data_IF_748902877387
#
_entry.id   IF_748902877387
#
_cell.length_a   1.000
_cell.length_b   1.000
_cell.length_c   1.000
_cell.angle_alpha   90.00
_cell.angle_beta   90.00
_cell.angle_gamma   90.00
#
_symmetry.space_group_name_H-M   'P 1'
#
loop_
_entity.id
_entity.type
_entity.pdbx_description
1 polymer ?
#
# COMPACT_ATOMS: atom_id res chain seq x y z
N UNK A 1 -23.65 -29.92 9.02
CA UNK A 1 -24.42 -28.69 8.31
C UNK A 1 -25.40 -28.04 9.26
N UNK A 2 -24.88 -26.89 9.10
CA UNK A 2 -26.13 -25.69 9.70
C UNK A 2 -27.54 -25.96 8.83
N UNK A 3 -28.31 -25.31 9.70
CA UNK A 3 -29.80 -24.99 8.63
C UNK A 3 -29.85 -24.21 7.34
N UNK A 4 -29.92 -24.21 6.04
CA UNK A 4 -29.75 -23.35 5.38
C UNK A 4 -30.66 -23.42 4.19
N UNK A 5 -31.04 -22.59 3.37
CA UNK A 5 -31.60 -22.39 2.62
C UNK A 5 -30.50 -21.65 1.18
N UNK A 6 -30.27 -22.50 0.40
CA UNK A 6 -29.47 -22.17 -1.06
C UNK A 6 -30.27 -21.76 -2.14
N UNK A 7 -29.75 -20.79 -2.80
CA UNK A 7 -30.85 -20.03 -3.99
C UNK A 7 -29.33 -20.44 -5.19
N UNK A 8 -30.21 -20.27 -6.58
CA UNK A 8 -29.14 -20.66 -7.20
C UNK A 8 -28.79 -19.88 -7.84
N UNK A 9 -28.51 -18.22 -7.38
CA UNK A 9 -28.21 -17.15 -7.51
C UNK A 9 -26.73 -16.81 -6.41
N UNK A 10 -26.27 -18.01 -5.73
CA UNK A 10 -25.86 -18.18 -4.63
C UNK A 10 -25.84 -17.57 -3.54
N UNK A 11 -27.38 -16.94 -2.94
CA UNK A 11 -27.40 -16.32 -1.76
C UNK A 11 -27.74 -17.58 -1.11
N UNK A 12 -27.72 -17.18 0.31
CA UNK A 12 -27.65 -18.43 1.50
C UNK A 12 -28.93 -17.69 2.29
N UNK A 13 -29.72 -18.40 2.88
CA UNK A 13 -30.38 -18.07 4.36
C UNK A 13 -30.01 -19.17 5.31
N UNK A 14 -29.26 -18.99 6.51
CA UNK A 14 -29.04 -19.72 7.39
C UNK A 14 -29.60 -19.39 8.83
N UNK A 15 -30.29 -20.22 9.75
CA UNK A 15 -31.19 -20.53 10.87
C UNK A 15 -30.78 -21.01 12.02
N UNK A 16 -29.84 -20.00 13.00
CA UNK A 16 -29.73 -20.63 14.27
C UNK A 16 -30.26 -19.67 14.79
N UNK A 17 -30.67 -20.62 16.42
CA UNK A 17 -30.93 -20.25 17.72
C UNK A 17 -32.47 -19.79 17.16
N UNK A 18 -33.51 -19.94 16.05
CA UNK A 18 -34.35 -18.93 15.49
C UNK A 18 -34.68 -17.78 14.72
N UNK A 19 -32.76 -17.21 14.45
CA UNK A 19 -32.66 -15.79 13.96
C UNK A 19 -32.02 -16.51 12.39
N UNK A 20 -32.65 -15.80 11.35
CA UNK A 20 -32.30 -15.73 9.92
C UNK A 20 -30.76 -15.13 9.35
N UNK A 21 -29.80 -15.49 9.18
CA UNK A 21 -28.69 -14.82 8.92
C UNK A 21 -28.84 -14.86 7.11
N UNK A 22 -28.18 -13.89 6.46
CA UNK A 22 -28.80 -14.21 5.07
C UNK A 22 -26.99 -13.04 4.45
N UNK A 23 -26.50 -13.76 3.45
CA UNK A 23 -25.68 -13.41 2.62
C UNK A 23 -25.62 -14.30 1.39
N UNK A 24 -24.72 -13.85 0.52
CA UNK A 24 -24.51 -14.21 -1.07
C UNK A 24 -22.93 -14.38 -1.62
N UNK A 25 -22.45 -14.32 -2.19
CA UNK A 25 -21.42 -14.57 -2.93
C UNK A 25 -20.42 -13.35 -3.17
N UNK A 26 -21.59 -11.99 -2.59
CA UNK A 26 -20.64 -10.59 -2.49
C UNK A 26 -19.81 -10.65 -0.94
N UNK A 27 -20.55 -11.27 0.00
CA UNK A 27 -19.99 -11.14 1.11
C UNK A 27 -18.50 -11.24 1.56
N UNK A 28 -17.70 -10.84 2.34
CA UNK A 28 -16.35 -10.87 2.17
C UNK A 28 -15.68 -12.16 2.74
N UNK A 29 -16.31 -12.84 3.92
CA UNK A 29 -16.18 -14.10 4.12
C UNK A 29 -17.56 -15.37 3.35
N UNK A 30 -17.54 -15.07 2.63
CA UNK A 30 -18.27 -15.78 1.70
C UNK A 30 -18.14 -17.37 1.57
N UNK A 31 -16.80 -17.61 0.93
CA UNK A 31 -16.24 -18.79 1.39
C UNK A 31 -16.23 -19.58 2.76
N UNK A 32 -15.74 -19.04 3.83
CA UNK A 32 -15.37 -19.26 5.09
C UNK A 32 -17.04 -19.30 5.21
N UNK A 33 -17.92 -18.87 5.02
CA UNK A 33 -19.64 -18.94 5.87
C UNK A 33 -19.81 -20.32 5.16
N UNK A 34 -19.85 -20.09 4.26
CA UNK A 34 -20.12 -21.89 3.34
C UNK A 34 -19.39 -22.62 3.56
N UNK A 35 -18.25 -22.55 3.92
CA UNK A 35 -17.83 -24.19 4.79
C UNK A 35 -18.57 -24.21 6.23
N UNK A 36 -18.37 -23.24 7.03
CA UNK A 36 -19.27 -22.91 8.08
C UNK A 36 -20.27 -23.92 8.24
N UNK A 37 -21.15 -23.46 7.28
CA UNK A 37 -22.74 -24.08 7.05
C UNK A 37 -22.07 -25.49 6.76
N UNK A 38 -21.56 -26.30 5.71
CA UNK A 38 -21.28 -27.15 5.62
C UNK A 38 -20.50 -28.12 6.85
N UNK A 39 -19.50 -27.65 7.33
CA UNK A 39 -19.37 -28.02 8.78
C UNK A 39 -19.86 -28.05 9.86
N UNK A 40 -21.05 -27.32 10.16
CA UNK A 40 -21.98 -26.85 10.82
C UNK A 40 -21.76 -26.15 12.15
N UNK A 41 -20.71 -25.50 11.71
CA UNK A 41 -19.81 -24.52 12.80
C UNK A 41 -20.48 -23.56 12.90
N UNK A 42 -21.32 -23.38 13.82
CA UNK A 42 -22.49 -22.15 14.38
C UNK A 42 -21.28 -21.34 14.50
N UNK A 43 -20.17 -21.47 15.76
CA UNK A 43 -19.72 -20.59 16.60
C UNK A 43 -19.02 -19.88 15.68
N UNK A 44 -17.81 -20.23 14.89
CA UNK A 44 -17.20 -19.60 13.53
C UNK A 44 -17.99 -18.71 12.50
N UNK A 45 -19.59 -19.72 12.26
CA UNK A 45 -20.04 -18.75 11.30
C UNK A 45 -20.68 -17.39 11.83
N UNK A 46 -20.86 -17.50 12.96
CA UNK A 46 -21.22 -16.26 13.63
C UNK A 46 -20.21 -15.40 13.42
N UNK A 47 -19.00 -15.55 14.12
CA UNK A 47 -17.51 -14.78 13.66
C UNK A 47 -17.50 -14.37 12.24
N UNK A 48 -17.76 -14.77 11.59
CA UNK A 48 -17.16 -15.06 10.21
C UNK A 48 -18.52 -13.55 9.84
N UNK A 49 -19.93 -13.71 10.02
CA UNK A 49 -21.26 -13.09 9.88
C UNK A 49 -20.93 -12.01 9.88
N UNK A 50 -20.65 -11.91 11.63
CA UNK A 50 -20.59 -10.59 12.16
C UNK A 50 -19.21 -9.30 11.56
N UNK A 51 -18.27 -10.09 10.92
CA UNK A 51 -17.24 -9.17 10.13
C UNK A 51 -18.00 -8.18 9.72
N UNK A 52 -18.91 -7.93 8.70
CA UNK A 52 -19.59 -6.57 9.07
C UNK A 52 -19.78 -5.36 9.66
N UNK A 53 -20.66 -5.97 10.76
CA UNK A 53 -20.64 -5.08 12.42
C UNK A 53 -19.10 -4.99 13.00
N UNK A 54 -18.69 -6.03 12.54
CA UNK A 54 -16.79 -5.87 14.02
C UNK A 54 -16.08 -4.67 12.61
N UNK A 55 -16.27 -4.18 11.79
CA UNK A 55 -16.18 -3.44 11.04
C UNK A 55 -16.81 -2.17 11.04
N UNK A 56 -17.98 -1.68 10.85
CA UNK A 56 -18.62 -0.65 11.31
C UNK A 56 -18.68 -0.05 13.01
N UNK A 57 -18.19 -1.37 14.13
CA UNK A 57 -17.84 -0.77 15.37
C UNK A 57 -16.58 -0.49 15.30
N UNK A 58 -15.42 -1.04 14.91
CA UNK A 58 -14.54 -0.83 14.76
C UNK A 58 -13.82 0.50 14.02
N UNK A 59 -14.43 0.77 13.08
CA UNK A 59 -14.49 2.23 12.46
C UNK A 59 -15.17 3.47 12.75
N UNK A 60 -15.74 3.24 14.18
CA UNK A 60 -16.71 4.11 15.13
C UNK A 60 -17.86 4.79 14.01
N UNK A 61 -18.51 3.90 12.83
CA UNK A 61 -19.45 4.06 11.85
C UNK A 61 -18.71 4.84 10.27
N UNK A 62 -17.11 5.26 10.51
CA UNK A 62 -16.91 5.52 9.42
C UNK A 62 -16.30 4.36 8.40
N UNK A 63 -17.21 3.52 8.64
CA UNK A 63 -17.30 2.95 7.48
C UNK A 63 -18.92 1.97 7.43
N UNK A 64 -19.59 1.61 6.39
CA UNK A 64 -20.82 1.11 6.43
C UNK A 64 -20.60 -0.13 5.58
N UNK A 65 -21.43 -1.39 6.09
CA UNK A 65 -21.45 -2.34 5.54
C UNK A 65 -23.16 -2.62 4.91
N UNK A 66 -22.96 -2.11 3.33
CA UNK A 66 -24.11 -2.54 2.69
C UNK A 66 -24.57 -3.21 1.41
N UNK A 67 -25.35 -3.90 1.63
CA UNK A 67 -25.23 -4.96 0.31
C UNK A 67 -24.34 -6.05 0.15
N UNK A 68 -23.89 -6.47 0.65
CA UNK A 68 -22.02 -6.77 0.93
C UNK A 68 -20.53 -6.19 0.57
N UNK A 69 -20.76 -4.87 0.42
CA UNK A 69 -20.10 -3.86 0.01
C UNK A 69 -19.31 -3.25 1.44
N UNK A 70 -18.15 -2.83 1.35
CA UNK A 70 -17.57 -2.14 2.08
C UNK A 70 -18.17 -0.59 1.65
N UNK A 71 -18.51 0.74 2.18
CA UNK A 71 -18.36 1.99 1.79
C UNK A 71 -17.57 2.87 2.97
N UNK A 72 -16.75 3.77 2.36
CA UNK A 72 -16.71 4.80 3.38
C UNK A 72 -16.70 6.13 2.55
N UNK A 73 -17.61 6.50 3.38
CA UNK A 73 -19.03 8.08 2.90
C UNK A 73 -19.54 7.00 1.76
N UNK A 74 -19.69 7.82 0.61
CA UNK A 74 -20.64 7.68 -0.44
C UNK A 74 -19.98 6.81 -1.04
N UNK A 75 -18.79 6.25 -0.97
CA UNK A 75 -18.22 5.71 -1.99
C UNK A 75 -17.91 3.90 -1.79
N UNK A 76 -18.13 3.15 -2.63
CA UNK A 76 -17.80 1.75 -2.58
C UNK A 76 -16.43 1.45 -2.51
N UNK A 77 -16.20 1.07 -1.42
CA UNK A 77 -14.19 1.09 -1.10
C UNK A 77 -14.13 -0.55 -1.87
N UNK A 78 -12.99 -0.62 -2.70
CA UNK A 78 -12.63 -1.42 -3.72
C UNK A 78 -12.69 -2.82 -2.46
N UNK A 79 -12.36 -4.10 -3.56
CA UNK A 79 -12.14 -5.37 -2.76
C UNK A 79 -10.81 -5.28 -2.45
N UNK A 80 -9.80 -4.85 -2.96
CA UNK A 80 -8.50 -4.77 -2.48
C UNK A 80 -8.38 -4.17 -0.88
N UNK A 81 -9.13 -3.09 -1.05
CA UNK A 81 -8.66 -2.30 0.62
C UNK A 81 -9.21 -3.42 1.77
N UNK A 82 -10.62 -3.29 0.83
CA UNK A 82 -11.81 -4.21 1.65
C UNK A 82 -11.41 -5.46 2.37
N UNK A 83 -10.69 -6.32 1.64
CA UNK A 83 -10.06 -7.68 1.55
C UNK A 83 -8.71 -7.56 2.75
N UNK A 84 -8.02 -6.32 2.91
CA UNK A 84 -7.23 -6.05 3.70
C UNK A 84 -7.57 -5.22 5.27
N UNK A 85 -8.11 -4.47 5.09
CA UNK A 85 -9.27 -4.51 6.75
C UNK A 85 -9.96 -5.84 7.13
N UNK A 86 -10.19 -6.70 6.30
CA UNK A 86 -10.34 -7.94 7.30
C UNK A 86 -9.35 -8.35 7.46
N UNK A 87 -8.20 -8.75 6.84
CA UNK A 87 -7.57 -9.42 7.54
C UNK A 87 -6.61 -8.58 8.48
N UNK A 88 -6.28 -7.55 8.62
CA UNK A 88 -5.86 -6.58 9.56
C UNK A 88 -7.10 -6.60 10.85
N UNK A 89 -8.53 -6.93 10.99
CA UNK A 89 -9.30 -7.39 12.00
C UNK A 89 -8.92 -8.15 12.35
N UNK A 90 -8.66 -9.73 11.50
CA UNK A 90 -8.68 -11.20 12.01
C UNK A 90 -7.19 -11.22 12.67
N UNK A 91 -6.43 -10.58 12.28
CA UNK A 91 -4.95 -10.65 13.07
C UNK A 91 -5.17 -9.47 14.01
N UNK A 92 -5.77 -9.06 14.64
CA UNK A 92 -6.15 -8.17 15.54
C UNK A 92 -5.46 -6.60 15.94
N UNK A 93 -5.25 -5.82 14.63
CA UNK A 93 -4.69 -4.51 13.95
C UNK A 93 -5.28 -3.53 14.47
N UNK A 94 -5.41 -2.27 14.90
CA UNK A 94 -5.85 -0.98 14.94
C UNK A 94 -6.35 -0.82 13.53
N UNK A 95 -7.54 -0.25 13.47
CA UNK A 95 -7.80 0.55 12.35
C UNK A 95 -7.35 2.11 11.65
N UNK A 96 -6.62 2.61 12.48
CA UNK A 96 -6.44 3.78 12.33
C UNK A 96 -5.90 4.06 11.23
N UNK A 97 -4.37 3.15 10.94
CA UNK A 97 -3.59 3.37 9.76
C UNK A 97 -4.94 3.41 8.76
N UNK A 98 -5.69 1.94 8.17
CA UNK A 98 -6.88 1.75 7.15
C UNK A 98 -7.30 2.91 6.88
N UNK A 99 -8.01 3.26 7.87
CA UNK A 99 -8.93 4.83 7.68
C UNK A 99 -7.88 6.08 7.16
N UNK A 100 -6.77 6.19 8.01
CA UNK A 100 -5.98 7.15 7.44
C UNK A 100 -5.50 6.66 5.87
N UNK A 101 -5.19 5.79 5.49
CA UNK A 101 -4.65 5.14 4.33
C UNK A 101 -5.97 5.75 3.11
N UNK A 102 -7.14 5.44 3.49
CA UNK A 102 -8.43 5.68 2.28
C UNK A 102 -8.86 7.32 2.63
N UNK A 103 -8.74 8.22 3.32
CA UNK A 103 -8.86 9.48 3.78
C UNK A 103 -7.72 9.92 3.02
N UNK A 104 -6.54 9.78 2.44
CA UNK A 104 -6.19 10.18 1.93
C UNK A 104 -5.62 9.55 0.59
N UNK A 105 -6.24 8.94 0.41
CA UNK A 105 -6.53 8.34 -1.02
C UNK A 105 -7.57 8.65 -1.23
N UNK A 106 -8.68 9.25 -0.79
CA UNK A 106 -10.05 9.69 -1.76
C UNK A 106 -9.59 11.28 -1.86
N UNK A 107 -8.26 11.61 -1.23
CA UNK A 107 -7.87 12.86 -2.08
C UNK A 107 -7.45 13.49 -2.96
N UNK A 108 -6.65 12.01 -3.65
CA UNK A 108 -6.48 11.80 -5.01
C UNK A 108 -7.24 12.69 -5.91
N UNK A 109 -6.94 13.77 -6.52
CA UNK A 109 -7.70 14.35 -7.74
C UNK A 109 -8.19 13.90 -9.01
N UNK A 110 -7.47 12.18 -9.25
CA UNK A 110 -8.38 11.45 -10.17
C UNK A 110 -8.44 10.44 -9.34
N UNK A 111 -9.34 10.02 -10.00
CA UNK A 111 -10.34 8.88 -10.04
C UNK A 111 -9.58 7.13 -10.89
N UNK A 112 -8.91 7.79 -11.71
CA UNK A 112 -8.10 6.63 -12.68
C UNK A 112 -6.99 6.04 -11.63
N UNK A 113 -6.03 7.18 -11.18
CA UNK A 113 -5.10 6.49 -10.55
C UNK A 113 -5.54 5.97 -9.13
N UNK A 114 -6.49 6.56 -8.25
CA UNK A 114 -6.88 5.10 -7.13
C UNK A 114 -7.65 4.07 -7.74
N UNK A 115 -8.19 4.03 -8.71
CA UNK A 115 -8.86 2.56 -9.55
C UNK A 115 -7.14 1.83 -9.94
N UNK A 116 -6.49 2.87 -10.69
CA UNK A 116 -4.90 2.08 -11.00
C UNK A 116 -4.91 1.59 -9.55
N UNK A 117 -4.40 2.33 -8.71
CA UNK A 117 -3.33 1.88 -7.56
C UNK A 117 -3.69 0.54 -7.21
N UNK A 118 -5.34 0.28 -6.96
CA UNK A 118 -5.60 -0.92 -6.46
C UNK A 118 -5.16 -2.33 -6.99
N UNK A 119 -4.89 -1.84 -8.54
CA UNK A 119 -3.91 -3.27 -9.71
C UNK A 119 -2.40 -3.37 -9.08
N UNK A 120 -2.02 -2.13 -8.44
CA UNK A 120 -0.65 -2.16 -8.09
C UNK A 120 -0.84 -2.74 -6.46
N UNK A 121 -1.65 -2.47 -5.80
CA UNK A 121 -1.78 -3.15 -4.24
C UNK A 121 -1.49 -4.99 -4.39
N UNK A 122 -2.18 -5.29 -5.27
CA UNK A 122 -2.34 -6.49 -5.60
C UNK A 122 -1.07 -7.12 -5.51
N UNK A 123 -0.04 -6.94 -5.49
CA UNK A 123 1.67 -7.17 -5.85
C UNK A 123 2.28 -8.07 -4.52
N UNK A 124 1.45 -7.66 -3.13
CA UNK A 124 1.72 -7.28 -2.07
C UNK A 124 2.92 -6.54 -1.33
N UNK A 125 2.32 -5.20 -2.31
CA UNK A 125 3.53 -3.63 -1.80
C UNK A 125 3.18 -2.83 -1.39
N UNK A 126 2.45 -2.73 -0.14
CA UNK A 126 1.64 -1.53 0.36
C UNK A 126 1.93 -1.81 2.08
N UNK A 127 2.99 -1.88 2.33
CA UNK A 127 3.31 -1.66 4.03
C UNK A 127 2.61 -0.20 4.10
N UNK A 128 1.83 0.04 5.08
CA UNK A 128 1.23 1.22 5.37
C UNK A 128 1.66 1.75 6.84
N UNK A 129 1.98 3.23 6.81
CA UNK A 129 2.49 3.72 7.74
C UNK A 129 1.20 3.99 9.13
N UNK A 130 1.43 4.16 9.90
CA UNK A 130 0.43 4.60 11.21
C UNK A 130 -0.62 5.80 10.85
N UNK A 131 -0.26 6.92 10.37
CA UNK A 131 -0.63 7.87 9.44
C UNK A 131 -1.19 7.48 7.96
N UNK A 132 -1.20 6.59 7.41
CA UNK A 132 -1.96 6.20 6.17
C UNK A 132 -1.13 6.50 4.41
N UNK A 133 0.25 6.77 4.78
CA UNK A 133 1.13 6.67 3.83
C UNK A 133 1.62 5.29 3.04
N UNK A 134 1.63 5.21 2.53
CA UNK A 134 2.37 3.53 1.54
C UNK A 134 3.76 3.85 1.30
N UNK A 135 4.45 2.81 1.75
CA UNK A 135 5.80 2.51 1.28
C UNK A 135 5.83 1.68 -0.16
N UNK A 136 6.83 2.05 -0.21
CA UNK A 136 7.43 1.29 -1.54
C UNK A 136 9.39 1.73 -1.88
N UNK A 137 9.28 0.79 -3.17
CA UNK A 137 11.02 0.75 -3.07
C UNK A 137 11.29 1.44 -4.42
N UNK A 138 12.91 1.91 -4.30
CA UNK A 138 13.37 3.08 -5.35
C UNK A 138 14.30 2.60 -5.58
N UNK A 139 14.86 1.98 -6.28
CA UNK A 139 16.33 1.47 -7.29
C UNK A 139 17.17 2.85 -7.58
N UNK A 140 18.53 3.39 -6.89
CA UNK A 140 19.05 4.35 -6.94
C UNK A 140 20.44 3.57 -7.47
N UNK A 141 21.33 4.98 -7.78
CA UNK A 141 22.46 4.85 -7.90
C UNK A 141 23.34 5.61 -6.90
N UNK A 142 24.59 5.20 -7.11
CA UNK A 142 25.80 6.61 -6.03
C UNK A 142 26.64 7.36 -7.30
N UNK A 143 26.07 8.53 -6.64
CA UNK A 143 26.94 9.51 -7.21
C UNK A 143 28.03 9.55 -7.28
N UNK A 144 28.89 10.46 -8.34
CA UNK A 144 30.50 10.37 -8.79
C UNK A 144 30.98 11.16 -9.64
N UNK A 145 30.16 11.84 -9.65
CA UNK A 145 30.20 13.48 -10.42
C UNK A 145 31.44 14.53 -9.67
N UNK A 146 31.19 16.04 -10.17
CA UNK A 146 31.35 16.95 -9.25
C UNK A 146 30.79 17.01 -8.78
N UNK A 147 30.64 17.74 -8.01
CA UNK A 147 29.90 18.77 -7.14
C UNK A 147 29.30 19.71 -7.25
N UNK A 148 27.63 19.77 -7.41
CA UNK A 148 26.44 20.53 -8.02
C UNK A 148 25.53 20.64 -7.31
N UNK A 149 24.46 21.14 -7.36
CA UNK A 149 22.90 21.16 -6.98
C UNK A 149 22.25 20.23 -7.84
N UNK A 150 20.72 19.85 -7.32
CA UNK A 150 20.19 18.76 -7.52
C UNK A 150 18.77 19.88 -8.03
N UNK A 151 17.30 19.49 -8.59
CA UNK A 151 16.49 20.12 -8.90
C UNK A 151 15.81 20.89 -7.95
N UNK A 152 15.75 20.42 -6.63
CA UNK A 152 15.69 20.96 -5.36
C UNK A 152 16.70 21.88 -4.79
N UNK A 153 17.62 22.12 -5.37
CA UNK A 153 18.53 23.16 -4.71
C UNK A 153 19.55 22.47 -3.73
N UNK A 154 19.46 21.15 -3.73
CA UNK A 154 20.30 20.54 -2.67
C UNK A 154 21.74 20.29 -3.27
N UNK A 155 22.73 20.04 -2.12
CA UNK A 155 24.54 19.35 -2.67
C UNK A 155 24.09 18.49 -2.66
N UNK A 156 24.74 18.02 -4.06
CA UNK A 156 24.63 17.11 -4.76
C UNK A 156 26.36 16.55 -4.99
N UNK A 157 27.17 15.46 -4.03
CA UNK A 157 28.31 15.28 -3.65
C UNK A 157 28.81 14.34 -3.97
N UNK A 158 29.87 13.39 -4.24
CA UNK A 158 29.87 12.05 -4.49
C UNK A 158 30.16 11.42 -3.33
N UNK A 159 29.30 10.03 -3.52
CA UNK A 159 28.13 9.10 -2.58
C UNK A 159 27.19 8.96 -2.29
N UNK A 160 26.54 10.30 -2.99
CA UNK A 160 24.84 10.50 -2.23
C UNK A 160 24.56 9.69 -3.19
N UNK A 161 23.15 9.16 -2.78
CA UNK A 161 21.83 8.53 -3.81
C UNK A 161 21.42 9.32 -4.70
N UNK A 162 21.59 9.11 -5.96
CA UNK A 162 20.61 9.59 -6.91
C UNK A 162 19.76 8.62 -8.12
N UNK A 163 18.88 9.48 -8.47
CA UNK A 163 18.41 8.76 -9.61
C UNK A 163 18.76 8.06 -10.64
N UNK A 164 18.58 6.48 -11.52
CA UNK A 164 19.35 6.07 -11.92
C UNK A 164 19.35 6.66 -13.23
N UNK A 165 18.15 7.09 -13.89
CA UNK A 165 17.90 7.34 -15.18
C UNK A 165 18.91 8.83 -15.89
N UNK A 166 18.80 9.52 -14.95
CA UNK A 166 19.92 10.63 -14.54
C UNK A 166 20.87 11.03 -14.26
N UNK A 167 20.80 10.47 -13.10
CA UNK A 167 22.06 9.95 -12.14
C UNK A 167 22.25 11.82 -11.43
N UNK A 168 21.64 12.65 -11.30
CA UNK A 168 21.66 13.77 -11.08
C UNK A 168 20.53 14.86 -11.07
N UNK A 169 19.23 14.81 -11.27
CA UNK A 169 17.79 15.19 -11.30
C UNK A 169 17.69 15.45 -9.61
N UNK A 170 18.02 14.31 -8.99
CA UNK A 170 17.23 14.29 -7.60
C UNK A 170 18.30 13.50 -6.70
N UNK A 171 18.48 14.16 -5.68
CA UNK A 171 19.51 13.17 -4.58
C UNK A 171 18.22 12.73 -3.59
N UNK A 172 18.83 11.93 -3.26
CA UNK A 172 18.19 10.57 -2.49
C UNK A 172 18.38 10.13 -1.27
N UNK A 173 19.29 11.04 -0.56
CA UNK A 173 19.86 10.56 0.97
C UNK A 173 18.38 10.34 2.07
N UNK A 174 18.97 9.20 2.50
CA UNK A 174 17.79 9.54 3.95
C UNK A 174 17.08 10.92 4.45
N UNK A 175 16.09 10.75 4.42
CA UNK A 175 15.12 12.04 5.13
C UNK A 175 14.92 13.08 3.73
N UNK A 176 15.32 12.60 2.24
CA UNK A 176 15.51 13.60 1.38
C UNK A 176 13.86 13.26 0.90
N UNK A 177 13.38 14.53 0.78
CA UNK A 177 12.04 14.52 -0.29
C UNK A 177 12.09 15.18 -1.56
N UNK A 178 11.48 14.30 -2.41
CA UNK A 178 11.67 15.10 -3.57
C UNK A 178 10.52 14.64 -4.41
N UNK A 179 9.99 16.04 -4.97
CA UNK A 179 9.01 16.26 -5.55
C UNK A 179 8.89 16.75 -7.37
N UNK A 180 7.64 16.93 -7.70
CA UNK A 180 7.60 17.62 -9.23
C UNK A 180 6.47 17.82 -9.57
N UNK A 181 6.10 19.00 -9.83
CA UNK A 181 4.12 19.40 -10.01
C UNK A 181 3.51 18.50 -10.63
N UNK A 182 2.62 18.23 -9.83
CA UNK A 182 1.56 16.57 -10.59
C UNK A 182 1.75 16.95 -11.76
N UNK A 183 1.15 18.22 -12.29
CA UNK A 183 1.02 18.00 -14.14
C UNK A 183 1.73 18.06 -14.91
N UNK A 184 3.67 17.75 -14.38
CA UNK A 184 4.28 17.30 -15.11
C UNK A 184 5.38 15.72 -14.85
N UNK A 185 4.00 15.13 -14.37
CA UNK A 185 4.48 13.52 -14.18
C UNK A 185 3.00 13.32 -15.21
N UNK A 186 3.64 12.48 -16.07
CA UNK A 186 3.10 11.52 -16.95
C UNK A 186 1.57 10.84 -16.40
N UNK A 187 0.38 10.80 -16.75
CA UNK A 187 -0.58 10.35 -15.94
C UNK A 187 -1.19 9.10 -17.24
N UNK A 188 -0.64 9.57 -18.30
CA UNK A 188 -0.46 7.88 -19.35
C UNK A 188 0.12 6.58 -18.89
N UNK A 189 -0.68 5.51 -18.13
CA UNK A 189 -0.39 4.16 -17.87
C UNK A 189 0.11 3.35 -18.85
N UNK A 190 -0.16 3.57 -20.65
CA UNK A 190 0.35 3.23 -21.53
C UNK A 190 1.96 3.40 -21.49
N UNK A 191 2.51 4.85 -21.20
CA UNK A 191 3.76 5.13 -21.61
C UNK A 191 4.60 4.55 -20.50
N UNK A 192 5.42 3.55 -20.93
CA UNK A 192 6.35 2.81 -19.84
C UNK A 192 7.59 3.59 -18.87
N UNK A 193 8.20 4.72 -19.81
CA UNK A 193 9.29 5.58 -19.30
C UNK A 193 9.11 6.74 -19.59
N UNK A 194 8.04 7.25 -19.10
CA UNK A 194 7.58 8.60 -19.13
C UNK A 194 8.05 9.54 -18.16
N UNK A 195 7.85 10.75 -17.92
CA UNK A 195 8.23 11.75 -16.93
C UNK A 195 7.68 11.45 -15.51
N UNK A 196 8.59 11.36 -14.53
CA UNK A 196 7.76 11.12 -13.05
C UNK A 196 8.50 10.71 -12.14
N UNK A 197 7.95 10.72 -11.20
CA UNK A 197 9.39 10.52 -10.13
C UNK A 197 8.46 8.91 -9.66
N UNK A 198 9.58 7.77 -9.22
CA UNK A 198 8.85 6.42 -9.79
C UNK A 198 9.37 5.59 -8.76
N UNK A 199 8.33 5.00 -8.10
CA UNK A 199 8.18 3.61 -7.11
C UNK A 199 7.65 2.54 -7.55
N UNK A 200 8.04 1.61 -6.93
CA UNK A 200 7.99 -0.05 -7.55
C UNK A 200 7.99 -0.94 -6.03
N UNK A 201 7.51 -2.08 -6.16
CA UNK A 201 7.80 -3.44 -5.70
C UNK A 201 9.66 -3.36 -5.47
N UNK A 202 9.55 -4.28 -4.39
CA UNK A 202 11.03 -4.43 -4.28
C UNK A 202 11.81 -5.04 -5.08
N UNK A 203 11.11 -6.18 -5.99
CA UNK A 203 11.52 -6.96 -7.06
C UNK A 203 12.06 -5.50 -8.24
N UNK A 204 11.12 -4.91 -8.37
CA UNK A 204 11.39 -3.99 -9.28
C UNK A 204 12.37 -3.09 -9.44
N UNK A 205 12.41 -2.71 -8.21
CA UNK A 205 13.07 -1.63 -7.68
C UNK A 205 15.05 -2.41 -7.41
N UNK A 206 15.13 -3.62 -7.32
CA UNK A 206 16.22 -3.88 -6.67
C UNK A 206 16.69 -4.85 -8.38
N UNK A 207 15.98 -4.93 -9.37
CA UNK A 207 16.53 -4.84 -10.34
C UNK A 207 16.51 -3.76 -11.64
N UNK A 208 16.09 -2.82 -11.10
CA UNK A 208 15.93 -1.36 -11.51
C UNK A 208 17.74 -0.77 -10.97
N UNK A 209 17.67 -1.27 -9.17
CA UNK A 209 18.88 -1.02 -8.97
C UNK A 209 20.64 -1.49 -9.54
N UNK A 210 20.18 -2.61 -10.16
CA UNK A 210 21.54 -3.64 -10.51
C UNK A 210 22.78 -3.79 -9.60
N UNK A 211 23.56 -4.23 -9.99
CA UNK A 211 24.97 -4.99 -9.24
C UNK A 211 25.69 -3.42 -8.23
N UNK A 212 25.45 -2.46 -8.88
CA UNK A 212 26.29 -1.42 -7.97
C UNK A 212 25.08 -0.01 -7.33
N UNK A 213 23.84 -0.46 -7.80
CA UNK A 213 22.38 0.17 -6.82
C UNK A 213 22.25 0.05 -5.53
N UNK A 214 21.64 0.95 -4.96
CA UNK A 214 21.61 0.82 -3.93
C UNK A 214 19.87 0.73 -3.74
N UNK A 215 18.66 0.12 -3.00
CA UNK A 215 17.53 -0.14 -2.73
C UNK A 215 16.62 0.67 -1.66
N UNK A 216 16.53 1.61 -1.74
CA UNK A 216 15.89 2.69 -0.98
C UNK A 216 14.27 2.47 -0.28
N UNK A 217 13.97 2.08 0.46
CA UNK A 217 12.26 2.53 1.72
C UNK A 217 12.40 4.01 1.13
N UNK A 218 10.52 4.03 0.39
CA UNK A 218 10.21 4.98 0.03
C UNK A 218 9.35 5.05 0.94
N UNK A 219 8.24 5.96 1.57
CA UNK A 219 6.74 6.91 1.91
C UNK A 219 6.53 7.73 0.66
N UNK A 220 5.48 7.67 0.72
CA UNK A 220 4.26 8.50 -0.49
C UNK A 220 2.93 8.50 -0.18
N UNK A 221 2.71 9.76 -0.43
CA UNK A 221 0.76 9.90 0.15
C UNK A 221 0.38 9.19 -0.88
N UNK A 222 -1.15 8.29 -0.98
CA UNK A 222 -1.97 7.70 -1.81
C UNK A 222 -2.77 9.05 -2.93
N UNK A 223 -3.15 10.33 -1.88
CA UNK A 223 -3.14 11.79 -3.05
C UNK A 223 -2.21 11.88 -3.75
N UNK A 224 -0.69 11.55 -3.94
CA UNK A 224 0.30 12.17 -5.06
C UNK A 224 0.53 11.16 -5.74
N UNK A 225 -0.30 9.60 -5.73
CA UNK A 225 -0.28 8.44 -7.05
C UNK A 225 -0.60 9.21 -8.23
N UNK A 226 0.08 9.36 -9.75
CA UNK A 226 -0.53 9.69 -10.74
C UNK A 226 -0.79 8.82 -11.92
N UNK A 227 -0.37 8.03 -11.79
CA UNK A 227 -0.50 6.56 -12.57
C UNK A 227 0.27 5.38 -12.51
N UNK A 228 0.17 4.30 -12.66
CA UNK A 228 0.41 2.69 -12.89
C UNK A 228 0.59 1.82 -13.99
N UNK A 229 1.90 2.55 -14.17
CA UNK A 229 1.94 1.93 -15.69
C UNK A 229 1.92 0.47 -16.02
N UNK A 230 1.27 0.03 -17.22
CA UNK A 230 1.23 -1.27 -17.52
C UNK A 230 2.24 -2.32 -17.75
N UNK A 231 3.64 -1.67 -18.19
CA UNK A 231 4.46 -2.22 -18.84
C UNK A 231 5.33 -2.86 -18.28
N UNK A 232 5.48 -2.87 -16.88
CA UNK A 232 6.53 -3.66 -15.99
C UNK A 232 5.04 -4.52 -14.98
N UNK A 233 4.23 -5.18 -15.70
CA UNK A 233 3.12 -6.20 -15.01
C UNK A 233 2.77 -5.22 -13.66
N UNK A 234 2.57 -3.85 -13.93
CA UNK A 234 2.21 -2.81 -12.61
C UNK A 234 2.93 -2.98 -11.04
N UNK A 235 4.33 -3.17 -11.51
CA UNK A 235 4.95 -3.18 -10.66
C UNK A 235 5.86 -2.19 -10.13
N UNK A 236 5.77 -1.03 -10.83
CA UNK A 236 6.07 0.12 -10.46
C UNK A 236 4.91 1.45 -10.53
N UNK A 237 5.46 2.08 -10.14
CA UNK A 237 3.95 3.67 -10.02
C UNK A 237 4.67 5.11 -10.08
N UNK A 238 3.77 5.56 -10.57
CA UNK A 238 4.03 7.16 -11.27
C UNK A 238 3.32 8.18 -9.71
N UNK A 239 4.51 9.12 -8.76
CA UNK A 239 4.14 9.87 -7.89
C UNK A 239 4.09 11.20 -8.14
N UNK A 240 3.62 12.14 -7.41
CA UNK A 240 4.67 13.81 -7.35
C UNK A 240 5.47 13.78 -6.55
N UNK A 241 5.67 13.03 -5.40
CA UNK A 241 6.02 13.58 -4.28
C UNK A 241 6.35 11.71 -3.53
N UNK A 242 7.37 11.75 -2.82
CA UNK A 242 7.86 10.96 -1.96
C UNK A 242 8.86 11.47 -1.38
N UNK A 243 9.30 10.63 0.61
CA UNK A 243 10.20 10.67 1.04
C UNK A 243 11.71 9.82 0.97
N UNK A 244 12.18 9.50 1.47
CA UNK A 244 13.46 8.59 1.73
C UNK A 244 13.24 8.01 3.15
N UNK A 245 13.20 6.98 3.76
CA UNK A 245 12.60 6.41 4.69
C UNK A 245 14.32 5.80 5.09
N UNK A 246 14.45 4.38 4.48
CA UNK A 246 15.87 3.67 5.08
C UNK A 246 16.44 3.17 3.85
N UNK A 247 17.93 2.41 3.63
CA UNK A 247 18.01 1.51 2.97
C UNK A 247 17.03 -0.11 3.29
N UNK A 248 16.66 -0.19 2.20
CA UNK A 248 16.36 -1.25 2.01
C UNK A 248 17.18 -2.47 1.75
N UNK A 249 17.13 -3.73 2.31
CA UNK A 249 17.95 -5.27 2.25
C UNK A 249 17.40 -6.22 1.92
N UNK A 250 15.78 -6.48 1.82
CA UNK A 250 14.47 -7.13 1.39
C UNK A 250 12.94 -6.77 1.70
N UNK A 251 12.36 -7.05 1.10
CA UNK A 251 11.10 -6.59 0.98
C UNK A 251 10.48 -6.67 2.53
N UNK A 252 9.54 -5.75 3.10
CA UNK A 252 8.74 -5.62 4.04
C UNK A 252 7.70 -6.87 4.04
N UNK A 253 7.18 -7.74 4.99
CA UNK A 253 6.46 -8.57 4.80
C UNK A 253 5.20 -8.17 5.72
N UNK A 254 5.36 -7.14 6.90
CA UNK A 254 4.36 -6.83 7.59
C UNK A 254 3.47 -5.75 6.62
N UNK A 255 2.11 -5.67 7.53
CA UNK A 255 1.16 -4.86 6.82
C UNK A 255 1.06 -3.53 7.19
N UNK A 256 1.64 -3.23 8.80
CA UNK A 256 1.81 -1.64 9.14
C UNK A 256 3.06 -1.77 8.97
N UNK A 257 3.78 -0.81 8.71
CA UNK A 257 4.79 -0.22 8.59
C UNK A 257 5.24 0.94 10.25
N UNK A 258 5.86 0.70 11.08
CA UNK A 258 6.47 1.71 11.92
C UNK A 258 7.30 1.91 12.13
N UNK A 259 8.18 3.20 11.86
CA UNK A 259 9.33 4.35 11.33
C UNK A 259 9.51 4.21 13.23
N UNK A 260 10.76 3.16 13.41
CA UNK A 260 11.04 2.76 14.29
C UNK A 260 12.18 3.73 14.92
N UNK A 261 11.90 4.98 15.94
CA UNK A 261 12.87 6.56 15.94
C UNK A 261 14.25 5.99 16.76
N UNK A 262 14.91 4.77 16.98
CA UNK A 262 15.70 4.23 17.03
C UNK A 262 17.39 4.09 16.07
N UNK A 263 16.08 4.01 14.82
CA UNK A 263 17.45 3.28 13.53
C UNK A 263 18.36 4.49 13.27
N UNK A 264 17.99 5.77 13.72
CA UNK A 264 19.13 7.20 13.57
C UNK A 264 20.49 7.18 14.25
N UNK A 265 20.35 6.27 15.40
CA UNK A 265 22.02 6.61 15.89
C UNK A 265 22.66 5.17 15.51
N UNK A 266 22.95 4.35 14.76
CA UNK A 266 24.13 3.71 14.82
C UNK A 266 25.09 3.43 13.48
N UNK A 267 25.11 4.35 12.36
CA UNK A 267 25.83 4.30 11.54
C UNK A 267 27.09 5.44 11.21
N UNK A 268 27.34 5.80 12.69
CA UNK A 268 28.86 6.26 12.71
C UNK A 268 29.85 5.30 12.53
N UNK A 269 29.92 4.36 11.89
CA UNK A 269 31.83 4.27 12.09
C UNK A 269 32.80 5.18 12.49
N UNK A 270 33.50 4.92 13.49
CA UNK A 270 34.70 5.75 14.04
C UNK A 270 35.78 4.94 13.03
N UNK A 271 36.15 5.60 12.09
CA UNK A 271 37.25 5.15 11.23
C UNK A 271 38.76 5.43 12.83
N UNK A 272 38.87 4.34 13.02
CA UNK A 272 39.84 4.52 14.14
C UNK A 272 41.24 4.81 13.33
N UNK A 273 41.78 5.95 14.03
CA UNK A 273 43.05 6.22 13.63
C UNK A 273 43.78 5.03 14.47
N UNK A 274 44.62 4.48 13.74
CA UNK A 274 45.78 4.09 14.62
C UNK A 274 47.42 3.42 13.63
N UNK A 275 48.34 4.15 13.78
CA UNK A 275 49.60 4.08 13.92
C UNK A 275 50.21 4.03 11.91
#
# INVERSE_FOLDING_TARGET
MLSHIKSNDNHWTVVLGGQPFQYDHTHPEYNGLCECVMAGDENEFVNLFNTGTVIEDWSNGEFEFRDGFLYYEDEQVASQPTERIINMLKNGWDHKPMLAYLERLYQNVSNRAVQESYTWCSHKGLPITDDGMLIGYKGVSIYSGEDRTDKNGRPLTAGDHVDKYTGTSFRNNIGDECSMNRRRVSDNCNEGCAAGLHVGTYEYANDWAGHGGVVLLVKFDPADIVSVPTDCEFSKMRVSKYTVVSVAREQLEEEVYMEDETLYEDDYYEQGVDF
#
